data_IF_006798320466
#
_entry.id   IF_006798320466
#
_cell.length_a   1.000
_cell.length_b   1.000
_cell.length_c   1.000
_cell.angle_alpha   90.00
_cell.angle_beta   90.00
_cell.angle_gamma   90.00
#
_symmetry.space_group_name_H-M   'P 1'
#
loop_
_entity.id
_entity.type
_entity.pdbx_description
1 polymer ?
#
# COMPACT_ATOMS: atom_id res chain seq x y z
N UNK A 1 13.59 3.93 8.62
CA UNK A 1 13.85 2.19 7.51
C UNK A 1 12.87 1.98 7.03
N UNK A 2 13.09 1.52 5.55
CA UNK A 2 12.25 1.26 4.59
C UNK A 2 11.41 0.44 5.01
N UNK A 3 9.79 0.37 5.40
CA UNK A 3 9.09 -0.91 5.02
C UNK A 3 8.77 -1.72 3.48
N UNK A 4 8.46 -0.57 2.80
CA UNK A 4 8.41 -0.64 1.38
C UNK A 4 8.21 0.20 0.58
N UNK A 5 8.01 0.03 -0.46
CA UNK A 5 8.24 1.07 -2.01
C UNK A 5 7.05 1.01 -2.64
N UNK A 6 6.49 1.96 -2.77
CA UNK A 6 5.54 2.31 -4.11
C UNK A 6 5.74 1.43 -5.30
N UNK A 7 5.00 0.70 -5.38
CA UNK A 7 5.34 -0.16 -7.25
C UNK A 7 5.02 0.99 -8.09
N UNK A 8 3.85 1.79 -8.14
CA UNK A 8 3.86 3.03 -9.08
C UNK A 8 5.03 4.32 -9.28
N UNK A 9 5.42 4.65 -7.97
CA UNK A 9 6.09 6.10 -8.46
C UNK A 9 7.51 5.83 -7.43
N UNK A 10 7.53 4.92 -6.54
CA UNK A 10 9.06 4.06 -6.20
C UNK A 10 8.83 5.47 -4.92
N UNK A 11 8.07 6.05 -4.60
CA UNK A 11 7.83 6.36 -3.00
C UNK A 11 8.04 5.24 -1.83
N UNK A 12 8.64 5.91 -0.75
CA UNK A 12 8.84 5.15 0.57
C UNK A 12 7.46 4.83 0.81
N UNK A 13 7.03 4.01 1.89
CA UNK A 13 5.52 3.25 2.00
C UNK A 13 5.82 2.65 3.38
N UNK A 14 5.12 2.43 4.87
CA UNK A 14 4.88 2.12 5.86
C UNK A 14 4.63 1.05 5.83
N UNK A 15 3.97 0.22 4.57
CA UNK A 15 3.80 -1.06 4.60
C UNK A 15 3.36 -1.56 2.74
N UNK A 16 3.24 -2.54 2.20
CA UNK A 16 3.11 -3.37 1.32
C UNK A 16 1.67 -3.00 0.83
N UNK A 17 0.76 -2.85 1.37
CA UNK A 17 -0.46 -2.95 0.78
C UNK A 17 -1.37 -1.65 1.72
N UNK A 18 -0.61 -0.56 1.55
CA UNK A 18 -1.68 0.72 1.90
C UNK A 18 -1.64 1.93 0.33
N UNK A 19 -2.55 2.80 0.59
CA UNK A 19 -2.60 3.89 -0.28
C UNK A 19 -0.90 4.47 0.41
N UNK A 20 -0.29 4.66 -1.20
CA UNK A 20 0.56 5.58 -1.31
C UNK A 20 0.55 7.02 -0.83
N UNK A 21 1.51 7.84 0.38
CA UNK A 21 0.84 9.16 0.30
C UNK A 21 1.22 10.08 -0.94
N UNK A 22 2.48 9.16 -1.75
CA UNK A 22 2.96 10.55 -2.67
C UNK A 22 1.82 10.80 -4.17
N UNK A 23 1.65 9.24 -5.14
CA UNK A 23 1.19 9.58 -6.02
C UNK A 23 -0.67 8.22 -5.63
N UNK A 24 -1.04 8.51 -4.28
CA UNK A 24 -2.13 7.56 -4.32
C UNK A 24 -2.50 6.37 -5.07
N UNK A 25 -1.48 5.28 -5.25
CA UNK A 25 -1.83 4.30 -5.81
C UNK A 25 -2.17 3.13 -4.73
N UNK A 26 -3.04 2.62 -5.05
CA UNK A 26 -3.89 1.38 -4.34
C UNK A 26 -3.39 0.22 -4.62
N UNK A 27 -2.79 -1.09 -4.44
CA UNK A 27 -2.73 -1.99 -4.89
C UNK A 27 -3.94 -2.71 -5.32
N UNK A 28 -4.98 -2.64 -6.51
CA UNK A 28 -6.30 -3.07 -6.27
C UNK A 28 -6.28 -4.96 -6.82
N UNK A 29 -5.10 -4.94 -7.59
CA UNK A 29 -5.16 -6.29 -8.25
C UNK A 29 -4.51 -7.32 -7.86
N UNK A 30 -4.50 -8.70 -7.77
CA UNK A 30 -3.58 -9.30 -7.31
C UNK A 30 -2.46 -9.22 -7.70
N UNK A 31 -2.20 -8.68 -8.59
CA UNK A 31 -0.74 -8.58 -9.19
C UNK A 31 -0.02 -7.32 -8.84
N UNK A 32 -0.58 -6.49 -9.02
CA UNK A 32 -0.62 -5.07 -7.64
C UNK A 32 0.26 -5.52 -6.43
N UNK A 33 -0.81 -6.38 -5.96
CA UNK A 33 -0.90 -6.48 -4.37
C UNK A 33 0.83 -7.57 -4.05
N UNK A 34 0.90 -8.92 -4.95
CA UNK A 34 1.86 -9.35 -5.52
C UNK A 34 3.40 -8.09 -5.71
N UNK A 35 3.55 -7.46 -6.58
CA UNK A 35 4.30 -6.84 -6.82
C UNK A 35 4.87 -5.92 -5.79
N UNK A 36 3.67 -5.61 -5.07
CA UNK A 36 3.65 -4.26 -3.71
C UNK A 36 4.39 -5.15 -2.54
N UNK A 37 4.17 -6.57 -2.50
CA UNK A 37 4.89 -7.01 -1.25
C UNK A 37 6.10 -7.67 -2.17
N UNK A 38 6.92 -7.81 -2.86
CA UNK A 38 8.05 -7.80 -3.53
C UNK A 38 8.69 -6.96 -3.15
N UNK A 39 8.25 -5.37 -3.47
CA UNK A 39 9.18 -4.42 -3.03
C UNK A 39 8.83 -3.75 -1.46
N UNK A 40 8.75 -4.42 -0.61
CA UNK A 40 8.62 -4.77 0.61
C UNK A 40 10.11 -5.17 1.65
N UNK A 41 10.05 -5.17 2.80
CA UNK A 41 11.31 -5.59 3.92
C UNK A 41 10.78 -7.19 3.79
N UNK A 42 9.57 -7.32 3.72
CA UNK A 42 9.32 -9.53 4.15
C UNK A 42 9.81 -9.32 2.81
N UNK A 43 10.36 -8.94 1.72
CA UNK A 43 10.56 -9.77 0.56
C UNK A 43 12.18 -9.53 -0.35
N UNK A 44 12.71 -8.65 0.54
CA UNK A 44 13.50 -7.76 -0.08
C UNK A 44 14.72 -6.75 0.91
N UNK A 45 15.76 -6.70 1.36
CA UNK A 45 16.70 -6.13 2.09
C UNK A 45 16.36 -4.90 2.03
N UNK A 46 17.19 -4.18 2.97
CA UNK A 46 16.94 -2.41 3.20
C UNK A 46 18.01 -2.03 1.66
N UNK A 47 18.88 -2.39 1.48
CA UNK A 47 19.77 -1.70 0.13
C UNK A 47 19.11 -1.94 -1.15
N UNK A 48 18.00 -3.31 -1.11
CA UNK A 48 17.31 -3.42 -2.73
C UNK A 48 16.11 -2.67 -2.98
N UNK A 49 15.66 -2.15 -1.18
CA UNK A 49 14.64 -1.71 -1.57
C UNK A 49 15.09 0.11 -2.17
N UNK A 50 16.16 0.63 -1.54
CA UNK A 50 16.33 2.34 -1.79
C UNK A 50 16.77 1.70 -3.59
N UNK A 51 17.72 0.51 -3.77
CA UNK A 51 17.81 0.43 -5.29
C UNK A 51 16.95 0.46 -5.96
N UNK A 52 15.91 0.22 -5.83
CA UNK A 52 14.33 -0.24 -6.16
C UNK A 52 13.65 1.19 -6.04
N UNK A 53 13.27 1.85 -5.16
CA UNK A 53 13.03 3.36 -5.14
C UNK A 53 13.78 3.80 -6.14
N UNK A 54 15.02 4.16 -6.27
CA UNK A 54 15.80 4.80 -7.28
C UNK A 54 15.39 4.30 -8.62
N UNK A 55 15.40 2.92 -9.01
CA UNK A 55 15.10 2.40 -10.53
C UNK A 55 13.80 2.93 -11.13
N UNK A 56 12.87 3.24 -10.02
CA UNK A 56 11.06 3.07 -10.36
C UNK A 56 11.11 4.89 -10.80
N UNK A 57 11.65 5.99 -9.74
CA UNK A 57 11.47 6.71 -9.90
C UNK A 57 12.02 7.03 -11.20
N UNK A 58 13.42 6.60 -11.58
CA UNK A 58 14.21 6.99 -12.65
C UNK A 58 13.33 6.39 -13.79
N UNK A 59 13.49 5.29 -13.84
CA UNK A 59 12.57 4.39 -15.22
C UNK A 59 11.32 4.69 -15.32
N UNK A 60 10.11 5.03 -14.35
CA UNK A 60 8.87 4.85 -14.16
C UNK A 60 8.65 3.33 -14.22
N UNK A 61 8.84 2.41 -14.57
CA UNK A 61 8.61 1.24 -14.43
C UNK A 61 8.39 0.43 -13.24
N UNK A 62 8.01 -0.74 -12.89
CA UNK A 62 8.51 -1.76 -12.24
C UNK A 62 9.48 -2.32 -12.05
N UNK A 63 10.32 -2.82 -11.32
CA UNK A 63 11.54 -3.68 -11.86
C UNK A 63 11.29 -5.38 -12.06
N UNK A 64 12.23 -5.89 -12.65
CA UNK A 64 12.09 -7.20 -13.13
C UNK A 64 12.10 -8.00 -11.58
N UNK A 65 11.20 -8.48 -10.96
CA UNK A 65 11.56 -9.83 -9.83
C UNK A 65 12.00 -11.22 -10.12
N UNK A 66 12.77 -12.01 -9.23
CA UNK A 66 13.04 -13.54 -9.17
C UNK A 66 12.19 -14.20 -8.98
N UNK A 67 11.82 -15.18 -9.74
CA UNK A 67 10.75 -16.38 -8.85
C UNK A 67 10.63 -16.31 -7.83
N UNK A 68 12.00 -16.57 -7.12
CA UNK A 68 11.87 -17.45 -5.24
C UNK A 68 11.53 -16.06 -5.12
N UNK A 69 11.53 -14.19 -5.22
CA UNK A 69 10.64 -13.11 -4.67
C UNK A 69 9.42 -13.44 -4.91
N UNK A 70 9.15 -13.29 -6.04
CA UNK A 70 7.50 -13.53 -6.22
C UNK A 70 6.96 -14.72 -6.23
N UNK A 71 7.12 -16.13 -5.92
CA UNK A 71 6.52 -17.47 -5.19
C UNK A 71 6.82 -16.19 -3.34
N UNK A 72 7.63 -16.33 -3.06
CA UNK A 72 7.71 -15.38 -1.67
C UNK A 72 6.19 -14.39 -1.18
N UNK A 73 6.21 -13.74 -2.05
CA UNK A 73 5.17 -12.70 -2.22
C UNK A 73 4.08 -13.09 -2.49
N UNK A 74 3.84 -13.92 -3.87
CA UNK A 74 2.26 -14.64 -3.82
C UNK A 74 2.04 -15.35 -2.15
N UNK A 75 2.70 -16.10 -1.84
CA UNK A 75 2.70 -16.83 -0.12
C UNK A 75 2.08 -15.72 0.54
N UNK A 76 2.53 -14.63 0.94
CA UNK A 76 2.17 -13.82 1.75
C UNK A 76 1.15 -13.00 0.95
N UNK A 77 0.27 -12.51 0.29
CA UNK A 77 -0.83 -12.36 -0.32
C UNK A 77 -1.60 -12.99 -0.13
N UNK A 78 -1.75 -14.66 -0.36
CA UNK A 78 -2.58 -15.85 -0.40
C UNK A 78 -3.14 -15.99 1.01
N UNK A 79 -1.78 -15.29 1.99
CA UNK A 79 -2.44 -15.64 3.86
C UNK A 79 -3.04 -14.50 4.03
N UNK A 80 -2.56 -13.03 3.53
CA UNK A 80 -3.55 -12.01 3.94
C UNK A 80 -5.06 -12.29 3.65
N UNK A 81 -6.06 -11.99 4.86
CA UNK A 81 -7.59 -12.21 4.72
C UNK A 81 -7.72 -11.15 4.21
N UNK A 82 -9.06 -10.96 3.28
CA UNK A 82 -9.29 -10.38 2.00
C UNK A 82 -10.23 -9.28 2.67
N UNK A 83 -9.89 -8.86 3.75
CA UNK A 83 -10.25 -7.46 4.20
C UNK A 83 -9.70 -6.05 3.75
N UNK A 84 -9.02 -6.24 2.17
CA UNK A 84 -9.02 -4.95 1.82
C UNK A 84 -10.47 -4.57 1.01
N UNK A 85 -11.62 -4.67 1.86
CA UNK A 85 -12.89 -4.36 1.36
C UNK A 85 -12.38 -2.54 2.48
N UNK A 86 -11.65 -1.78 1.86
CA UNK A 86 -12.16 -0.53 1.94
C UNK A 86 -12.50 0.11 2.96
N UNK A 87 -12.65 -0.09 4.46
CA UNK A 87 -12.94 0.91 4.97
C UNK A 87 -13.75 2.19 4.60
N UNK A 88 -14.35 2.29 3.96
CA UNK A 88 -14.71 3.72 3.74
C UNK A 88 -15.57 3.75 5.26
N UNK A 89 -14.35 4.89 5.86
CA UNK A 89 -14.50 5.40 6.89
C UNK A 89 -15.87 6.42 6.42
N UNK A 90 -16.88 6.22 7.14
CA UNK A 90 -18.32 6.24 7.26
C UNK A 90 -17.86 7.84 7.82
N UNK A 91 -18.01 8.79 7.34
CA UNK A 91 -17.68 10.06 7.67
C UNK A 91 -19.12 10.56 8.74
N UNK A 92 -18.92 9.71 10.33
CA UNK A 92 -19.73 10.05 10.96
C UNK A 92 -20.23 11.60 11.83
N UNK A 93 -19.23 12.58 10.93
CA UNK A 93 -18.94 13.56 11.60
C UNK A 93 -20.68 14.58 10.92
N UNK A 94 -21.35 14.30 10.10
CA UNK A 94 -22.38 14.55 10.17
C UNK A 94 -23.53 13.68 10.54
N UNK A 95 -23.71 12.99 11.58
CA UNK A 95 -24.21 12.32 13.13
C UNK A 95 -24.02 13.05 13.85
N UNK A 96 -22.86 13.61 14.24
CA UNK A 96 -22.73 14.15 15.09
C UNK A 96 -23.09 15.05 15.89
N UNK A 97 -23.49 15.97 15.15
CA UNK A 97 -24.69 17.61 15.19
C UNK A 97 -26.28 17.23 14.97
N UNK A 98 -26.53 16.19 15.20
CA UNK A 98 -28.09 16.02 15.15
C UNK A 98 -28.54 16.00 17.01
N UNK A 99 -27.34 17.04 17.78
CA UNK A 99 -28.52 17.27 19.08
C UNK A 99 -29.04 18.67 18.31
N UNK A 100 -30.86 18.27 18.27
CA UNK A 100 -31.91 19.65 18.39
C UNK A 100 -31.51 20.29 19.68
N UNK A 101 -30.57 21.61 19.84
CA UNK A 101 -30.78 22.23 21.13
C UNK A 101 -32.09 23.27 20.37
N UNK A 102 -33.19 22.46 21.47
CA UNK A 102 -34.41 23.38 21.87
C UNK A 102 -34.36 24.07 22.46
N UNK A 103 -34.18 25.36 21.83
CA UNK A 103 -34.12 26.89 22.57
C UNK A 103 -35.94 27.02 22.64
N UNK A 104 -36.01 26.33 23.99
CA UNK A 104 -37.25 26.74 24.42
C UNK A 104 -37.42 28.43 24.56
N UNK A 105 -38.15 29.35 24.47
CA UNK A 105 -38.08 30.57 24.91
C UNK A 105 -38.71 31.21 25.86
#
# INVERSE_FOLDING_TARGET
>A
MIEAVCFNCGAEKSAAIKLCGSCRSLPTSYEDRVASVCLSNECLRQDNLEVATRYIQQKKRKPGFHDKVRRKAEQIVNKMPDQFQISQSFDLSESFFEERFVLDD
#
